data_IF_617840631919
#
_entry.id   IF_617840631919
#
_cell.length_a   1.000
_cell.length_b   1.000
_cell.length_c   1.000
_cell.angle_alpha   90.00
_cell.angle_beta   90.00
_cell.angle_gamma   90.00
#
_symmetry.space_group_name_H-M   'P 1'
#
loop_
_entity.id
_entity.type
_entity.pdbx_description
1 polymer ?
#
# COMPACT_ATOMS: atom_id res chain seq x y z
N UNK A 1 14.51 38.96 9.15
CA UNK A 1 15.25 38.04 9.63
C UNK A 1 15.92 37.16 8.85
N UNK A 2 17.29 36.61 8.29
CA UNK A 2 17.85 35.76 7.45
C UNK A 2 17.26 34.56 7.57
N UNK A 3 16.65 33.87 6.87
CA UNK A 3 16.38 32.16 6.82
C UNK A 3 16.80 31.62 6.28
N UNK A 4 17.38 30.04 7.30
CA UNK A 4 18.17 29.27 6.87
C UNK A 4 17.70 27.95 6.65
N UNK A 5 17.89 27.38 5.12
CA UNK A 5 17.62 26.23 4.92
C UNK A 5 18.84 25.11 4.25
N UNK A 6 18.40 24.11 3.76
CA UNK A 6 19.63 22.85 3.20
C UNK A 6 18.66 22.96 2.01
N UNK A 7 19.49 23.31 0.60
CA UNK A 7 19.38 23.40 0.16
C UNK A 7 19.71 21.56 -0.51
N UNK A 8 18.84 20.66 -1.80
CA UNK A 8 19.15 19.36 -2.52
C UNK A 8 19.35 19.51 -3.55
N UNK A 9 19.92 19.37 -4.55
CA UNK A 9 20.28 19.17 -5.51
C UNK A 9 20.00 17.84 -6.02
N UNK A 10 18.58 17.15 -6.54
CA UNK A 10 18.76 15.38 -6.16
C UNK A 10 18.40 15.52 -8.53
N UNK A 11 19.22 14.29 -8.42
CA UNK A 11 18.65 13.70 -9.72
C UNK A 11 17.90 12.19 -9.91
N UNK A 12 16.95 11.64 -10.64
CA UNK A 12 16.43 10.54 -10.42
C UNK A 12 15.97 10.12 -12.21
N UNK A 13 16.77 9.15 -12.56
CA UNK A 13 16.53 8.67 -13.73
C UNK A 13 15.28 8.35 -13.85
N UNK A 14 14.53 7.33 -13.44
CA UNK A 14 12.79 7.37 -13.40
C UNK A 14 12.10 7.15 -11.52
N UNK A 15 10.87 7.48 -11.48
CA UNK A 15 10.52 7.16 -10.43
C UNK A 15 8.65 7.49 -10.56
N UNK A 16 7.76 6.98 -9.63
CA UNK A 16 6.64 7.03 -9.84
C UNK A 16 6.24 7.69 -8.18
N UNK A 17 5.75 8.94 -8.06
CA UNK A 17 5.66 9.29 -7.03
C UNK A 17 3.59 9.19 -6.78
N UNK A 18 3.22 7.99 -6.46
CA UNK A 18 2.04 7.37 -6.49
C UNK A 18 0.85 8.65 -5.47
N UNK A 19 -0.21 8.88 -6.64
CA UNK A 19 -1.32 9.37 -6.43
C UNK A 19 -2.00 8.47 -5.23
N UNK A 20 -2.64 9.29 -4.60
CA UNK A 20 -3.66 7.87 -3.98
C UNK A 20 -5.03 7.87 -4.28
N UNK A 21 -5.26 6.95 -4.16
CA UNK A 21 -6.74 6.52 -4.98
C UNK A 21 -6.48 6.13 -6.16
N UNK A 22 -5.27 6.08 -7.09
CA UNK A 22 -5.60 5.93 -8.11
C UNK A 22 -5.23 3.94 -8.54
N UNK A 23 -6.22 3.30 -8.05
CA UNK A 23 -5.71 1.62 -7.93
C UNK A 23 -5.73 1.05 -9.42
N UNK A 24 -6.48 1.37 -10.40
CA UNK A 24 -6.61 0.39 -11.44
C UNK A 24 -5.26 1.10 -12.72
N UNK A 25 -5.24 2.69 -12.37
CA UNK A 25 -4.01 2.83 -13.19
C UNK A 25 -3.50 3.52 -12.21
N UNK A 26 -1.82 3.44 -12.33
CA UNK A 26 -1.02 3.54 -11.13
C UNK A 26 -0.69 4.86 -11.67
N UNK A 27 -1.61 6.08 -11.09
CA UNK A 27 -0.60 7.29 -11.52
C UNK A 27 0.12 7.64 -10.78
N UNK A 28 0.87 8.97 -11.19
CA UNK A 28 2.22 9.37 -10.16
C UNK A 28 1.83 11.19 -10.42
N UNK A 29 2.17 11.89 -9.32
CA UNK A 29 2.43 13.36 -9.55
C UNK A 29 3.99 14.07 -10.33
N UNK A 30 3.39 15.14 -10.57
CA UNK A 30 4.17 15.53 -11.57
C UNK A 30 6.09 16.48 -10.59
N UNK A 31 5.79 16.12 -9.50
CA UNK A 31 7.13 16.40 -8.34
C UNK A 31 6.72 15.53 -7.12
N UNK A 32 7.32 14.91 -6.76
CA UNK A 32 7.03 13.99 -5.20
C UNK A 32 6.34 14.94 -4.39
N UNK A 33 5.71 14.56 -3.55
CA UNK A 33 4.49 15.04 -2.60
C UNK A 33 5.74 15.29 -1.38
N UNK A 34 5.33 16.02 -0.88
CA UNK A 34 5.80 16.39 1.18
C UNK A 34 6.09 15.32 1.60
N UNK A 35 5.05 14.70 1.98
CA UNK A 35 5.24 13.46 2.74
C UNK A 35 6.16 12.12 2.52
N UNK A 36 6.76 12.40 1.25
CA UNK A 36 7.31 11.55 0.09
C UNK A 36 8.78 12.14 0.55
N UNK A 37 9.36 13.51 0.68
CA UNK A 37 10.44 13.96 0.52
C UNK A 37 10.81 13.96 2.14
N UNK A 38 9.69 14.07 2.98
CA UNK A 38 9.88 14.39 4.72
C UNK A 38 10.02 12.72 4.86
N UNK A 39 9.46 11.68 4.36
CA UNK A 39 9.79 10.75 4.91
C UNK A 39 11.12 10.23 4.53
N UNK A 40 11.66 10.17 3.08
CA UNK A 40 13.04 9.96 3.41
C UNK A 40 14.08 10.88 3.38
N UNK A 41 13.88 11.72 4.14
CA UNK A 41 14.59 12.70 5.13
C UNK A 41 14.89 11.76 6.55
N UNK A 42 13.60 11.51 7.14
CA UNK A 42 12.79 11.05 8.23
C UNK A 42 14.00 9.40 8.35
N UNK A 43 14.12 8.95 7.35
CA UNK A 43 14.81 7.29 7.11
C UNK A 43 16.31 7.81 6.98
N UNK A 44 16.53 8.58 6.39
CA UNK A 44 18.02 8.80 6.22
C UNK A 44 18.63 9.47 7.78
N UNK A 45 17.93 9.91 8.45
CA UNK A 45 18.34 10.54 10.28
C UNK A 45 18.23 9.42 10.75
N UNK A 46 17.32 8.59 10.45
CA UNK A 46 16.93 7.44 11.58
C UNK A 46 15.82 7.83 12.38
N UNK A 47 15.15 8.41 12.44
CA UNK A 47 14.41 9.05 12.89
C UNK A 47 12.90 8.12 13.14
N UNK A 48 12.52 8.15 14.48
CA UNK A 48 11.76 7.16 15.34
C UNK A 48 10.38 8.18 15.76
N UNK A 49 10.33 9.26 15.45
CA UNK A 49 9.41 10.23 16.57
C UNK A 49 9.42 11.86 14.73
N UNK A 50 8.40 11.83 15.04
CA UNK A 50 7.88 12.93 13.92
C UNK A 50 8.96 14.26 14.30
N UNK A 51 9.51 14.40 13.18
CA UNK A 51 9.79 15.98 13.48
C UNK A 51 10.11 16.90 11.86
N UNK A 52 8.96 17.69 12.70
CA UNK A 52 8.20 18.59 11.65
C UNK A 52 9.19 19.66 11.01
N UNK A 53 8.64 19.42 9.56
CA UNK A 53 9.69 21.09 8.58
C UNK A 53 9.41 21.48 7.75
N UNK A 54 9.43 22.50 7.17
CA UNK A 54 8.67 22.60 6.04
C UNK A 54 9.48 22.47 4.96
N UNK A 55 9.06 22.50 3.46
CA UNK A 55 9.45 21.76 2.56
C UNK A 55 9.30 22.60 1.13
N UNK A 56 10.05 23.35 0.27
CA UNK A 56 9.85 23.32 -1.07
C UNK A 56 10.48 22.70 -1.70
N UNK A 57 9.45 22.07 -3.08
CA UNK A 57 10.04 21.14 -4.07
C UNK A 57 9.76 22.15 -5.60
N UNK A 58 10.61 22.03 -6.49
CA UNK A 58 10.67 22.45 -7.32
C UNK A 58 11.34 21.34 -8.53
N UNK A 59 11.48 21.34 -9.81
CA UNK A 59 12.39 20.77 -10.73
C UNK A 59 11.33 20.88 -12.01
N UNK A 60 12.13 19.31 -13.45
CA UNK A 60 11.57 19.21 -14.07
C UNK A 60 12.07 17.48 -14.55
N UNK A 61 11.02 17.25 -15.37
CA UNK A 61 11.06 15.96 -15.96
C UNK A 61 11.06 16.00 -17.42
N UNK A 62 11.60 14.96 -17.87
CA UNK A 62 11.90 14.64 -19.53
C UNK A 62 10.67 14.30 -19.85
N UNK A 63 10.51 12.95 -19.13
CA UNK A 63 8.63 12.34 -19.78
C UNK A 63 7.78 11.94 -18.96
N UNK A 64 7.07 12.06 -19.70
CA UNK A 64 5.64 10.63 -18.37
C UNK A 64 5.83 9.75 -19.73
N UNK A 65 6.20 8.54 -18.86
CA UNK A 65 5.60 7.31 -19.71
C UNK A 65 4.71 6.42 -19.21
N UNK A 66 4.24 5.55 -20.08
CA UNK A 66 2.95 4.54 -19.73
C UNK A 66 3.45 3.25 -19.87
N UNK A 67 3.70 2.33 -18.67
CA UNK A 67 4.04 1.19 -18.72
C UNK A 67 2.82 0.05 -18.68
N UNK A 68 2.89 -0.77 -19.48
CA UNK A 68 1.04 -1.59 -19.65
C UNK A 68 2.15 -2.96 -18.47
N UNK A 69 1.02 -3.73 -18.00
CA UNK A 69 1.57 -4.71 -16.99
C UNK A 69 0.35 -5.14 -17.46
N UNK A 70 0.23 -6.73 -16.79
CA UNK A 70 -0.28 -7.39 -16.89
C UNK A 70 -0.66 -8.07 -15.05
N UNK A 71 -2.13 -7.66 -15.02
CA UNK A 71 -2.20 -7.78 -13.71
C UNK A 71 -3.07 -8.89 -13.10
N UNK A 72 -2.94 -9.56 -12.21
CA UNK A 72 -3.19 -10.84 -11.64
C UNK A 72 -4.51 -10.72 -10.56
N UNK A 73 -5.93 -10.96 -10.82
CA UNK A 73 -6.46 -11.12 -9.85
C UNK A 73 -7.40 -12.07 -9.43
N UNK A 74 -6.55 -12.46 -8.16
CA UNK A 74 -7.14 -13.97 -7.67
C UNK A 74 -8.85 -13.67 -7.25
N UNK A 75 -9.29 -14.82 -7.72
CA UNK A 75 -10.98 -14.68 -7.15
C UNK A 75 -11.04 -15.67 -5.60
N UNK A 76 -12.40 -14.93 -5.27
CA UNK A 76 -12.96 -15.60 -3.88
C UNK A 76 -12.64 -16.77 -3.99
N UNK A 77 -12.79 -17.70 -5.17
CA UNK A 77 -13.47 -18.90 -5.12
C UNK A 77 -12.97 -19.66 -6.27
N UNK A 78 -12.19 -21.22 -6.05
CA UNK A 78 -11.78 -21.76 -7.04
C UNK A 78 -12.75 -22.59 -7.88
N UNK A 79 -13.19 -21.51 -8.92
CA UNK A 79 -14.18 -22.16 -9.86
C UNK A 79 -13.62 -22.76 -10.92
N UNK A 80 -14.33 -24.10 -11.37
CA UNK A 80 -13.79 -25.00 -12.28
C UNK A 80 -14.24 -24.50 -13.55
N UNK A 81 -14.48 -23.72 -14.30
CA UNK A 81 -15.18 -23.17 -15.34
C UNK A 81 -14.40 -22.29 -16.22
N UNK A 82 -13.32 -21.36 -15.37
CA UNK A 82 -13.29 -20.31 -16.00
C UNK A 82 -11.46 -19.47 -15.57
N UNK A 83 -10.71 -18.66 -16.03
CA UNK A 83 -9.60 -18.09 -15.68
C UNK A 83 -8.08 -19.02 -15.77
N UNK A 84 -7.41 -19.37 -14.62
CA UNK A 84 -6.04 -19.38 -14.96
C UNK A 84 -5.94 -20.90 -13.40
N UNK A 85 -6.36 -21.95 -13.26
CA UNK A 85 -6.31 -22.45 -12.60
C UNK A 85 -4.40 -22.13 -11.81
N UNK A 86 -4.23 -22.18 -10.50
CA UNK A 86 -2.86 -21.97 -9.87
C UNK A 86 -2.80 -23.03 -8.88
N UNK A 87 -1.58 -22.82 -8.17
CA UNK A 87 -1.32 -23.39 -7.01
C UNK A 87 -0.42 -22.39 -6.55
N UNK A 88 -0.65 -21.92 -5.29
CA UNK A 88 -0.11 -21.66 -4.49
C UNK A 88 0.88 -22.18 -3.82
N UNK A 89 2.24 -21.60 -3.59
CA UNK A 89 3.42 -21.14 -2.85
C UNK A 89 2.98 -21.51 -1.55
N UNK A 90 2.36 -20.65 -1.03
CA UNK A 90 1.96 -20.46 0.03
C UNK A 90 0.00 -20.17 0.59
N UNK A 91 -0.84 -20.93 0.85
CA UNK A 91 -2.02 -20.22 0.73
C UNK A 91 -2.44 -19.48 1.06
N UNK A 92 -1.75 -18.29 1.92
CA UNK A 92 -1.82 -16.89 2.62
C UNK A 92 -1.43 -16.10 2.07
N UNK A 93 -0.64 -16.24 0.87
CA UNK A 93 0.18 -15.09 0.36
C UNK A 93 -0.11 -15.44 -1.16
N UNK A 94 -1.18 -14.64 -1.48
CA UNK A 94 -1.92 -13.57 -3.02
C UNK A 94 -0.86 -12.88 -3.20
N UNK A 95 0.10 -13.74 -3.86
CA UNK A 95 1.54 -13.08 -4.91
C UNK A 95 1.35 -14.05 -5.88
N UNK A 96 2.98 -13.39 -7.12
CA UNK A 96 2.80 -13.64 -8.68
C UNK A 96 3.49 -15.22 -8.42
N UNK A 97 3.89 -15.63 -6.94
CA UNK A 97 4.88 -17.06 -6.89
C UNK A 97 3.69 -17.95 -7.07
N UNK A 98 3.64 -18.38 -7.96
CA UNK A 98 2.70 -19.40 -8.30
C UNK A 98 2.80 -20.34 -9.31
N UNK A 99 2.36 -21.67 -8.99
CA UNK A 99 2.47 -22.22 -10.54
C UNK A 99 1.29 -22.35 -11.34
N UNK A 100 1.16 -22.11 -12.48
CA UNK A 100 0.35 -22.27 -13.39
C UNK A 100 -0.23 -23.61 -13.47
N UNK A 101 -1.42 -24.17 -13.15
CA UNK A 101 -1.72 -25.64 -13.55
C UNK A 101 -2.62 -25.70 -14.89
N UNK A 102 -3.32 -25.17 -14.92
CA UNK A 102 -4.46 -24.88 -16.43
C UNK A 102 -5.33 -23.39 -16.48
N UNK A 103 -5.36 -23.32 -17.75
CA UNK A 103 -5.91 -22.27 -18.38
C UNK A 103 -7.33 -22.73 -19.02
N UNK A 104 -8.95 -21.96 -18.83
CA UNK A 104 -10.01 -22.55 -19.09
C UNK A 104 -9.64 -21.74 -20.73
N UNK A 105 -10.59 -22.77 -21.67
CA UNK A 105 -10.36 -21.92 -23.32
C UNK A 105 -11.41 -21.55 -22.96
N UNK A 106 -12.96 -21.58 -23.11
CA UNK A 106 -14.12 -21.35 -22.97
C UNK A 106 -15.17 -21.35 -21.85
N UNK A 107 -16.03 -20.70 -21.51
CA UNK A 107 -17.17 -20.74 -20.87
C UNK A 107 -17.43 -22.53 -21.02
N UNK A 108 -18.03 -23.10 -19.93
CA UNK A 108 -18.44 -24.13 -19.96
C UNK A 108 -17.05 -24.99 -19.52
N UNK A 109 -15.86 -24.77 -19.98
CA UNK A 109 -14.59 -25.72 -19.30
C UNK A 109 -14.82 -26.34 -18.00
N UNK A 110 -13.85 -27.28 -17.97
CA UNK A 110 -13.73 -27.77 -16.43
C UNK A 110 -12.80 -28.15 -16.27
N UNK A 111 -11.78 -27.90 -15.16
CA UNK A 111 -10.58 -28.37 -14.62
C UNK A 111 -10.81 -30.05 -13.79
N UNK A 112 -11.67 -29.92 -13.00
CA UNK A 112 -12.05 -31.07 -12.51
C UNK A 112 -12.18 -32.32 -13.44
N UNK A 113 -13.21 -31.72 -14.81
CA UNK A 113 -13.31 -33.13 -16.01
C UNK A 113 -12.36 -33.07 -16.86
N UNK A 114 -10.92 -32.26 -16.50
CA UNK A 114 -10.06 -32.14 -17.76
C UNK A 114 -10.65 -32.28 -19.09
N UNK A 115 -11.72 -30.88 -19.25
CA UNK A 115 -12.90 -30.78 -20.63
C UNK A 115 -12.25 -29.08 -20.92
N UNK A 116 -11.72 -28.98 -22.31
CA UNK A 116 -12.00 -27.73 -22.90
C UNK A 116 -10.96 -26.93 -22.11
N UNK A 117 -9.76 -27.34 -21.76
CA UNK A 117 -8.75 -27.23 -20.70
C UNK A 117 -7.13 -26.46 -21.61
N UNK A 118 -6.44 -25.94 -21.36
CA UNK A 118 -5.60 -25.67 -21.77
C UNK A 118 -4.57 -26.48 -20.03
N UNK A 119 -3.87 -27.64 -20.49
CA UNK A 119 -2.92 -28.23 -19.48
C UNK A 119 -1.63 -27.38 -19.38
N UNK A 120 -1.35 -27.13 -18.53
CA UNK A 120 0.25 -26.44 -18.39
C UNK A 120 1.07 -27.08 -17.31
N UNK A 121 0.30 -27.91 -16.11
CA UNK A 121 1.01 -28.60 -15.31
C UNK A 121 0.15 -29.82 -15.29
N UNK A 122 0.32 -31.41 -15.77
CA UNK A 122 -0.28 -32.29 -15.45
C UNK A 122 -0.53 -33.07 -14.09
N UNK A 123 0.58 -33.20 -13.32
CA UNK A 123 1.06 -33.90 -12.19
C UNK A 123 0.14 -32.43 -10.78
N UNK A 124 -0.14 -31.48 -11.42
CA UNK A 124 -0.66 -30.71 -10.34
C UNK A 124 -2.55 -30.60 -10.23
N UNK A 125 -2.61 -30.54 -11.89
CA UNK A 125 -3.83 -30.92 -12.01
C UNK A 125 -4.45 -32.15 -11.87
N UNK A 126 -3.96 -33.17 -11.39
CA UNK A 126 -4.23 -34.32 -10.88
C UNK A 126 -4.55 -34.50 -9.39
N UNK A 127 -3.39 -33.52 -8.55
CA UNK A 127 -3.60 -33.05 -7.84
C UNK A 127 -4.96 -32.78 -7.24
N UNK A 128 -4.63 -31.33 -8.14
CA UNK A 128 -6.54 -31.07 -8.01
C UNK A 128 -7.81 -31.70 -7.96
N UNK A 129 -7.69 -32.51 -8.90
CA UNK A 129 -9.02 -33.24 -9.41
C UNK A 129 -8.55 -34.42 -8.29
N UNK A 130 -8.04 -35.06 -7.57
CA UNK A 130 -7.85 -36.39 -6.45
C UNK A 130 -8.70 -35.26 -4.95
N UNK A 131 -8.07 -34.28 -4.96
CA UNK A 131 -8.74 -33.36 -4.10
C UNK A 131 -10.08 -32.99 -3.41
N UNK A 132 -10.48 -32.99 -5.20
CA UNK A 132 -11.76 -32.88 -5.60
C UNK A 132 -12.61 -34.17 -4.65
N UNK A 133 -12.29 -34.64 -5.09
CA UNK A 133 -12.94 -36.34 -4.94
C UNK A 133 -12.80 -36.87 -3.27
N UNK A 134 -11.65 -36.27 -2.77
CA UNK A 134 -11.44 -36.17 -1.38
C UNK A 134 -12.04 -35.26 -0.42
N UNK A 135 -12.47 -34.27 -0.99
CA UNK A 135 -13.60 -33.45 -0.45
C UNK A 135 -14.93 -34.03 -0.83
N UNK A 136 -15.65 -34.76 -1.65
CA UNK A 136 -16.90 -35.66 -1.60
C UNK A 136 -16.67 -36.86 -0.87
N UNK A 137 -15.55 -37.44 -0.20
CA UNK A 137 -15.63 -38.41 0.47
C UNK A 137 -15.90 -37.96 1.78
N UNK A 138 -14.98 -36.79 2.02
CA UNK A 138 -15.07 -35.97 3.20
C UNK A 138 -16.42 -35.41 3.79
N UNK A 139 -17.08 -35.02 2.51
CA UNK A 139 -18.50 -34.45 3.09
C UNK A 139 -19.38 -35.61 3.71
N UNK A 140 -19.19 -36.95 2.42
CA UNK A 140 -19.71 -37.83 2.65
C UNK A 140 -20.06 -39.07 3.62
N UNK A 141 -18.34 -38.51 4.73
CA UNK A 141 -18.40 -39.13 5.87
C UNK A 141 -18.97 -38.32 7.24
N UNK A 142 -18.71 -36.51 6.71
CA UNK A 142 -19.37 -35.93 7.34
C UNK A 142 -21.04 -36.04 7.53
N UNK A 143 -21.59 -36.09 6.09
CA UNK A 143 -23.15 -36.17 6.06
C UNK A 143 -24.15 -38.15 7.17
N UNK A 144 -22.83 -38.85 6.64
CA UNK A 144 -23.16 -40.01 6.89
C UNK A 144 -23.09 -41.01 7.92
N UNK A 145 -22.00 -40.52 8.85
CA UNK A 145 -21.56 -41.07 9.43
C UNK A 145 -20.87 -40.37 11.36
N UNK A 146 -19.96 -39.15 10.95
CA UNK A 146 -19.80 -38.34 11.90
C UNK A 146 -20.95 -37.51 12.88
N UNK A 147 -21.74 -36.67 11.65
CA UNK A 147 -23.44 -36.26 12.12
C UNK A 147 -24.54 -37.13 12.95
N UNK A 148 -24.36 -38.27 12.58
CA UNK A 148 -25.18 -39.07 12.89
C UNK A 148 -25.07 -39.26 14.54
N UNK A 149 -23.33 -39.73 14.74
CA UNK A 149 -23.19 -40.26 15.64
C UNK A 149 -22.82 -39.22 16.92
N UNK A 150 -22.62 -37.97 16.71
CA UNK A 150 -22.56 -36.92 17.26
C UNK A 150 -23.89 -36.64 17.88
N UNK A 151 -25.30 -36.64 16.91
CA UNK A 151 -26.40 -36.34 17.22
C UNK A 151 -26.73 -37.55 18.63
N UNK A 152 -25.94 -38.86 18.13
CA UNK A 152 -26.71 -40.05 19.33
C UNK A 152 -25.83 -39.66 20.25
N UNK A 153 -24.67 -39.28 20.83
CA UNK A 153 -23.91 -39.27 21.76
C UNK A 153 -24.41 -37.63 22.76
N UNK A 154 -24.88 -36.96 21.92
CA UNK A 154 -25.72 -35.65 22.05
C UNK A 154 -27.07 -35.66 23.07
N UNK A 155 -27.79 -36.88 22.45
CA UNK A 155 -28.90 -37.26 23.07
C UNK A 155 -28.63 -37.98 24.34
N UNK A 156 -27.91 -39.22 24.13
CA UNK A 156 -27.86 -40.01 25.49
C UNK A 156 -26.66 -38.95 26.68
N UNK A 157 -26.11 -37.81 26.49
CA UNK A 157 -25.75 -37.15 27.39
C UNK A 157 -26.58 -35.92 27.79
N UNK A 158 -27.81 -36.02 26.99
CA UNK A 158 -29.49 -34.88 27.77
C UNK A 158 -30.26 -36.12 28.33
N UNK A 159 -30.05 -37.76 28.19
CA UNK A 159 -30.77 -38.58 28.94
C UNK A 159 -30.39 -38.35 30.11
N UNK A 160 -28.85 -38.52 29.99
CA UNK A 160 -27.78 -38.27 31.68
C UNK A 160 -28.44 -37.10 32.30
N UNK A 161 -28.71 -35.96 31.71
CA UNK A 161 -28.73 -34.92 32.58
C UNK A 161 -29.83 -34.73 32.54
N UNK A 162 -31.01 -35.87 32.10
CA UNK A 162 -32.23 -35.93 32.79
C UNK A 162 -32.35 -36.36 34.02
N UNK A 163 -31.84 -37.66 33.50
CA UNK A 163 -31.39 -38.50 35.15
C UNK A 163 -30.73 -38.23 36.29
N UNK A 164 -30.04 -37.03 35.95
CA UNK A 164 -29.06 -36.58 36.39
C UNK A 164 -29.89 -35.43 37.97
N UNK A 165 -31.14 -34.51 37.17
CA UNK A 165 -31.97 -34.00 37.81
C UNK A 165 -33.12 -34.56 38.98
N UNK A 166 -32.93 -36.06 38.44
CA UNK A 166 -34.36 -36.59 39.38
C UNK A 166 -33.61 -37.53 40.41
N UNK A 167 -32.14 -37.21 40.38
CA UNK A 167 -31.38 -37.82 41.88
C UNK A 167 -30.93 -37.31 42.94
N UNK A 168 -31.25 -37.73 44.05
CA UNK A 168 -30.97 -36.84 45.51
C UNK A 168 -29.84 -36.84 45.41
N UNK A 169 -29.09 -35.34 45.83
CA UNK A 169 -28.01 -34.60 46.32
C UNK A 169 -26.71 -35.68 47.14
N UNK A 170 -27.12 -36.50 47.44
CA UNK A 170 -25.84 -37.65 48.28
C UNK A 170 -25.95 -38.85 48.08
N UNK A 171 -26.53 -39.77 46.35
CA UNK A 171 -25.83 -40.60 46.08
C UNK A 171 -25.04 -41.13 45.46
N UNK A 172 -24.43 -42.19 45.72
CA UNK A 172 -23.40 -42.88 44.83
C UNK A 172 -23.36 -42.86 43.62
N UNK A 173 -24.95 -43.05 43.16
CA UNK A 173 -25.32 -43.24 41.52
C UNK A 173 -25.44 -41.41 40.88
N UNK A 174 -25.21 -40.39 41.78
CA UNK A 174 -25.47 -38.79 40.62
C UNK A 174 -23.93 -38.70 40.94
N UNK A 175 -22.76 -39.41 40.85
CA UNK A 175 -21.65 -39.68 40.78
C UNK A 175 -21.05 -40.15 40.03
N UNK A 176 -21.77 -41.65 39.87
CA UNK A 176 -21.71 -42.04 38.58
C UNK A 176 -22.17 -41.44 37.21
N UNK A 177 -23.30 -41.08 37.31
CA UNK A 177 -23.77 -40.02 36.35
C UNK A 177 -23.16 -39.38 35.75
N UNK A 178 -22.48 -38.78 36.50
CA UNK A 178 -22.03 -37.12 36.34
C UNK A 178 -20.84 -37.62 35.74
N UNK A 179 -19.88 -38.95 36.02
CA UNK A 179 -18.69 -39.21 35.37
C UNK A 179 -19.24 -39.72 34.14
N UNK A 180 -19.97 -40.27 33.75
CA UNK A 180 -20.54 -40.78 32.50
C UNK A 180 -20.74 -39.36 31.44
N UNK A 181 -21.62 -38.50 32.26
CA UNK A 181 -21.66 -37.36 31.42
C UNK A 181 -20.65 -36.67 31.42
N UNK A 182 -19.84 -36.38 31.87
CA UNK A 182 -18.21 -35.78 31.69
C UNK A 182 -17.33 -36.45 31.03
N UNK A 183 -17.66 -38.00 30.61
CA UNK A 183 -16.39 -38.48 29.70
C UNK A 183 -17.60 -38.43 28.25
N UNK A 184 -18.90 -38.82 28.34
CA UNK A 184 -19.28 -38.44 27.17
C UNK A 184 -19.42 -36.88 26.15
N UNK A 185 -18.87 -35.65 27.23
CA UNK A 185 -18.91 -34.49 26.68
C UNK A 185 -16.99 -34.36 26.39
N UNK A 186 -16.59 -35.17 27.12
CA UNK A 186 -15.40 -35.30 27.01
C UNK A 186 -15.25 -36.24 24.93
N UNK A 187 -15.47 -37.36 24.82
CA UNK A 187 -15.93 -37.94 23.46
C UNK A 187 -16.10 -37.07 22.62
N UNK A 188 -17.41 -36.30 22.63
CA UNK A 188 -18.32 -35.26 21.75
C UNK A 188 -16.59 -34.03 21.49
N UNK A 189 -16.57 -33.98 22.19
CA UNK A 189 -15.15 -32.85 21.52
C UNK A 189 -13.95 -33.71 21.47
N UNK A 190 -13.19 -34.73 21.56
CA UNK A 190 -12.53 -35.43 21.10
C UNK A 190 -12.72 -35.81 19.47
N UNK A 191 -14.01 -36.15 19.01
CA UNK A 191 -14.02 -36.86 17.79
C UNK A 191 -14.04 -35.22 16.77
N UNK A 192 -15.02 -34.33 17.90
CA UNK A 192 -15.10 -33.23 16.93
C UNK A 192 -13.73 -32.57 16.97
N UNK A 193 -12.53 -32.85 17.25
CA UNK A 193 -11.34 -32.25 16.91
C UNK A 193 -10.62 -33.17 16.27
N UNK A 194 -11.03 -34.37 15.98
CA UNK A 194 -10.03 -35.62 15.07
C UNK A 194 -10.92 -35.29 13.85
N UNK A 195 -12.35 -35.25 14.03
CA UNK A 195 -12.94 -35.46 12.40
C UNK A 195 -12.07 -33.46 11.70
N UNK A 196 -12.31 -32.78 12.85
CA UNK A 196 -11.70 -31.45 12.19
C UNK A 196 -10.23 -31.34 11.54
N UNK A 197 -9.29 -32.25 12.23
CA UNK A 197 -7.98 -32.13 11.94
C UNK A 197 -7.73 -33.15 10.71
N UNK A 198 -8.96 -34.03 10.43
CA UNK A 198 -8.87 -34.91 9.53
C UNK A 198 -9.27 -34.54 8.07
N UNK A 199 -10.58 -33.45 8.30
CA UNK A 199 -11.15 -32.31 7.16
C UNK A 199 -10.04 -31.18 6.83
N UNK A 200 -9.17 -31.16 7.80
CA UNK A 200 -8.30 -29.81 7.28
C UNK A 200 -7.03 -30.70 6.33
N UNK A 201 -6.66 -31.64 7.28
CA UNK A 201 -5.25 -32.31 6.12
C UNK A 201 -5.22 -32.79 5.20
N UNK A 202 -6.61 -33.35 5.12
CA UNK A 202 -6.96 -34.34 3.89
C UNK A 202 -7.61 -33.71 2.68
N UNK A 203 -8.12 -33.04 3.28
CA UNK A 203 -8.94 -31.48 1.52
C UNK A 203 -8.73 -30.01 1.81
N UNK A 204 -9.14 -29.60 3.13
CA UNK A 204 -9.18 -27.92 3.52
C UNK A 204 -7.71 -27.39 3.11
N UNK A 205 -6.81 -28.05 3.98
CA UNK A 205 -5.72 -27.31 3.84
C UNK A 205 -4.79 -27.43 2.64
N UNK A 206 -4.66 -28.89 1.48
CA UNK A 206 -3.90 -28.98 0.05
C UNK A 206 -4.58 -28.06 -0.52
N UNK A 207 -6.09 -28.12 -0.62
CA UNK A 207 -7.26 -27.39 -1.34
C UNK A 207 -7.01 -25.98 -1.72
N UNK A 208 -6.53 -25.38 -0.03
CA UNK A 208 -6.77 -24.05 -0.33
C UNK A 208 -5.60 -23.43 -0.82
N UNK A 209 -4.57 -24.11 -1.25
CA UNK A 209 -3.51 -23.92 -1.80
C UNK A 209 -3.54 -23.60 -3.51
N UNK A 210 -4.55 -24.23 -4.22
CA UNK A 210 -5.40 -23.98 -5.40
C UNK A 210 -6.47 -22.64 -5.36
N UNK A 211 -6.11 -21.86 -6.44
CA UNK A 211 -6.93 -20.65 -6.82
C UNK A 211 -7.08 -20.48 -8.05
N UNK A 212 -8.04 -20.20 -8.88
CA UNK A 212 -8.48 -19.33 -9.75
C UNK A 212 -8.01 -17.74 -9.95
N UNK A 213 -7.25 -17.20 -10.87
CA UNK A 213 -7.35 -16.40 -10.84
C UNK A 213 -7.44 -15.77 -12.22
N UNK A 214 -7.69 -14.38 -12.87
CA UNK A 214 -8.23 -13.88 -14.38
C UNK A 214 -6.82 -12.62 -14.34
N UNK A 215 -6.37 -12.40 -15.16
CA UNK A 215 -5.97 -11.23 -15.94
C UNK A 215 -6.67 -10.51 -16.32
N UNK A 216 -5.93 -8.84 -16.27
CA UNK A 216 -6.43 -7.73 -16.73
C UNK A 216 -5.13 -6.68 -17.53
N UNK A 217 -5.27 -6.04 -18.45
CA UNK A 217 -4.04 -5.29 -18.15
C UNK A 217 -4.32 -3.78 -17.59
N UNK A 218 -3.79 -3.14 -17.24
CA UNK A 218 -3.75 -2.61 -16.66
C UNK A 218 -2.07 -1.29 -16.43
N UNK A 219 -2.17 -0.28 -16.22
CA UNK A 219 -1.06 0.88 -16.38
C UNK A 219 -0.76 1.42 -15.17
N UNK A 220 0.48 1.72 -16.07
CA UNK A 220 1.65 2.30 -14.84
C UNK A 220 2.06 3.63 -15.01
N UNK A 221 2.49 4.50 -15.00
CA UNK A 221 2.74 6.00 -15.16
C UNK A 221 4.06 6.07 -14.29
N UNK A 222 5.38 6.26 -15.10
CA UNK A 222 6.69 6.59 -14.72
C UNK A 222 7.02 7.90 -15.19
N UNK A 223 7.82 8.50 -14.60
CA UNK A 223 8.71 9.80 -14.94
C UNK A 223 10.13 9.45 -15.11
N UNK A 224 10.76 10.18 -15.98
CA UNK A 224 11.92 9.53 -16.65
C UNK A 224 12.67 10.77 -16.72
N UNK A 225 13.79 10.88 -16.23
CA UNK A 225 14.76 11.78 -16.66
C UNK A 225 14.73 13.32 -15.70
N UNK A 226 14.25 12.92 -14.08
CA UNK A 226 13.75 13.85 -12.89
C UNK A 226 15.12 14.72 -12.48
N UNK A 227 15.21 15.96 -12.54
CA UNK A 227 16.07 16.80 -11.62
C UNK A 227 15.21 17.54 -10.52
N UNK A 228 15.28 17.47 -9.35
CA UNK A 228 14.54 18.44 -8.32
C UNK A 228 15.53 19.61 -7.50
N UNK A 229 14.83 20.53 -7.34
CA UNK A 229 15.73 21.48 -6.46
C UNK A 229 14.63 21.16 -5.24
N UNK A 230 15.47 21.14 -3.89
CA UNK A 230 14.35 20.70 -2.65
C UNK A 230 15.31 21.60 -1.51
N UNK A 231 14.06 22.74 -0.66
CA UNK A 231 14.66 23.64 0.40
C UNK A 231 13.82 23.36 1.65
N UNK A 232 14.65 22.80 2.75
CA UNK A 232 14.15 22.15 3.55
C UNK A 232 14.50 23.01 5.00
N UNK A 233 13.39 23.55 5.82
CA UNK A 233 14.15 24.75 6.77
C UNK A 233 13.27 23.70 7.93
N UNK A 234 13.42 23.58 9.10
CA UNK A 234 12.50 23.94 10.53
C UNK A 234 12.92 24.60 11.45
N UNK A 235 12.27 24.70 12.47
CA UNK A 235 12.43 25.91 13.28
C UNK A 235 13.26 25.14 14.81
N UNK A 236 13.72 23.96 14.83
CA UNK A 236 14.37 23.23 15.31
C UNK A 236 16.08 23.45 14.70
N UNK A 237 17.26 24.20 15.27
CA UNK A 237 18.14 23.90 14.48
C UNK A 237 18.91 22.15 14.47
N UNK A 238 18.96 21.49 15.78
CA UNK A 238 18.83 20.64 15.77
C UNK A 238 18.42 19.49 14.72
N UNK A 239 17.48 19.57 14.08
CA UNK A 239 16.84 18.44 13.24
C UNK A 239 17.40 19.47 11.98
N UNK A 240 17.87 20.54 11.61
CA UNK A 240 18.80 21.06 10.47
C UNK A 240 20.10 20.40 10.71
N UNK A 241 20.65 19.76 11.51
CA UNK A 241 21.65 20.01 11.86
C UNK A 241 21.93 18.48 11.14
N UNK A 242 21.24 17.49 11.55
CA UNK A 242 21.10 16.23 11.76
C UNK A 242 20.72 16.19 10.04
N UNK A 243 19.63 16.65 9.56
CA UNK A 243 19.19 16.66 7.99
C UNK A 243 20.70 16.49 6.85
N UNK A 244 21.35 17.93 7.85
CA UNK A 244 22.64 17.87 6.84
C UNK A 244 24.08 17.62 6.49
N UNK A 245 23.98 16.71 8.13
CA UNK A 245 24.99 15.73 8.30
C UNK A 245 24.39 14.66 7.42
N UNK A 246 22.98 13.65 7.01
CA UNK A 246 22.59 12.59 6.75
C UNK A 246 22.61 12.58 5.13
N UNK A 247 21.98 13.96 4.51
CA UNK A 247 21.52 14.09 2.97
C UNK A 247 22.08 13.06 2.29
N UNK A 248 23.27 12.56 2.29
CA UNK A 248 23.90 11.73 1.42
C UNK A 248 23.28 10.26 1.80
N UNK A 249 22.73 9.91 2.91
CA UNK A 249 22.46 8.84 2.82
C UNK A 249 20.75 8.92 2.54
N UNK A 250 20.22 9.00 1.49
CA UNK A 250 19.02 9.12 0.74
C UNK A 250 19.17 8.26 -0.17
N UNK A 251 18.67 7.06 -0.16
CA UNK A 251 19.04 6.16 -0.89
C UNK A 251 17.67 5.76 -2.23
N UNK A 252 16.73 6.66 -1.97
CA UNK A 252 15.24 6.80 -2.87
C UNK A 252 14.41 7.81 -2.49
N UNK A 253 13.42 7.92 -3.45
CA UNK A 253 12.96 8.52 -3.30
C UNK A 253 11.30 8.49 -4.26
N UNK A 254 10.44 8.14 -3.66
CA UNK A 254 9.23 7.82 -3.87
C UNK A 254 8.93 6.32 -3.47
N UNK A 255 9.12 4.89 -4.62
CA UNK A 255 8.99 3.83 -3.99
C UNK A 255 10.76 3.05 -3.79
N UNK A 256 10.73 2.16 -3.05
CA UNK A 256 12.01 1.42 -2.53
C UNK A 256 13.28 1.75 -3.66
N UNK A 257 12.73 0.97 -5.27
CA UNK A 257 13.17 0.80 -6.52
C UNK A 257 13.54 2.20 -7.22
N UNK A 258 13.02 3.26 -6.57
CA UNK A 258 13.19 4.49 -7.30
C UNK A 258 14.39 4.93 -6.62
N UNK A 259 15.47 4.96 -7.31
CA UNK A 259 17.05 5.65 -6.74
C UNK A 259 16.95 7.22 -7.11
N UNK A 260 18.08 7.03 -5.87
CA UNK A 260 17.95 8.92 -6.04
C UNK A 260 19.56 9.45 -5.89
N UNK A 261 20.18 10.18 -6.89
CA UNK A 261 21.26 10.64 -6.86
C UNK A 261 21.44 12.25 -5.95
N UNK A 262 22.30 12.35 -5.11
CA UNK A 262 22.69 13.34 -4.22
C UNK A 262 23.30 14.29 -5.06
N UNK A 263 23.36 15.43 -6.06
CA UNK A 263 24.32 15.64 -6.61
C UNK A 263 24.79 16.89 -5.75
N UNK A 264 24.20 17.44 -5.49
CA UNK A 264 24.49 19.17 -4.37
C UNK A 264 24.01 19.08 -3.03
N UNK A 265 24.41 19.25 -1.72
CA UNK A 265 24.02 19.42 -0.92
C UNK A 265 24.48 20.87 -0.10
N UNK A 266 23.61 21.94 0.16
CA UNK A 266 24.72 23.00 0.63
C UNK A 266 23.56 23.60 2.32
N UNK A 267 24.35 24.20 3.33
CA UNK A 267 23.52 24.98 3.93
C UNK A 267 23.53 25.91 3.23
N UNK A 268 22.40 27.31 3.27
CA UNK A 268 21.94 27.95 2.45
C UNK A 268 21.12 29.12 3.25
N UNK A 269 21.46 30.78 3.29
CA UNK A 269 20.83 31.72 3.78
C UNK A 269 19.75 32.40 2.40
N UNK A 270 18.61 32.59 2.85
CA UNK A 270 17.31 32.64 1.72
C UNK A 270 17.81 34.77 2.21
N UNK A 271 17.35 34.68 1.38
CA UNK A 271 17.01 36.38 0.86
C UNK A 271 15.35 36.64 0.93
N UNK A 272 14.82 37.53 1.14
CA UNK A 272 13.82 38.25 0.69
C UNK A 272 13.50 38.54 -1.10
N UNK A 273 12.58 38.25 -1.25
CA UNK A 273 12.32 38.45 -3.31
C UNK A 273 12.16 40.21 -3.36
N UNK A 274 12.55 41.00 -3.79
CA UNK A 274 12.90 42.58 -3.37
C UNK A 274 12.41 42.73 -5.20
N UNK A 275 12.60 41.80 -5.95
CA UNK A 275 12.39 41.78 -7.56
C UNK A 275 11.41 40.71 -8.40
N UNK A 276 11.23 41.44 -9.45
CA UNK A 276 10.26 40.17 -10.12
C UNK A 276 11.07 39.31 -10.53
N UNK A 277 11.28 38.11 -10.06
CA UNK A 277 11.45 36.97 -10.69
C UNK A 277 11.22 35.67 -11.03
N UNK A 278 11.91 35.22 -12.10
CA UNK A 278 10.66 34.07 -12.99
C UNK A 278 11.43 32.89 -12.80
N UNK A 279 10.87 32.01 -12.39
CA UNK A 279 11.12 30.38 -12.47
C UNK A 279 11.05 29.66 -14.31
N UNK A 280 12.73 28.93 -14.15
CA UNK A 280 12.43 28.47 -15.20
C UNK A 280 11.82 26.44 -14.49
N UNK A 281 11.65 26.45 -13.30
CA UNK A 281 11.03 25.26 -12.63
C UNK A 281 9.92 25.42 -12.96
N UNK A 282 9.37 23.81 -12.84
CA UNK A 282 7.95 23.35 -12.38
C UNK A 282 8.07 23.80 -10.77
N UNK A 283 6.55 23.97 -10.20
CA UNK A 283 7.05 23.89 -8.83
C UNK A 283 5.54 23.88 -8.17
N UNK A 284 5.55 23.24 -6.47
CA UNK A 284 4.36 23.12 -6.00
C UNK A 284 4.46 24.40 -4.89
N UNK A 285 3.24 25.24 -5.80
CA UNK A 285 3.09 26.50 -4.81
C UNK A 285 1.87 26.70 -3.99
N UNK A 286 1.93 27.72 -2.79
CA UNK A 286 1.35 27.21 -1.91
C UNK A 286 0.01 28.02 -2.48
N UNK A 287 -1.47 27.22 -2.39
CA UNK A 287 -2.44 28.08 -2.84
C UNK A 287 -3.21 29.63 -2.36
N UNK A 288 -2.72 29.75 -1.50
CA UNK A 288 -2.66 31.22 -0.35
C UNK A 288 -1.80 31.92 -0.84
N UNK A 289 -0.50 31.90 -1.39
CA UNK A 289 -0.26 32.76 -1.94
C UNK A 289 -0.62 33.16 -3.38
N UNK A 290 -1.02 32.06 -4.59
CA UNK A 290 -1.57 32.18 -5.68
C UNK A 290 -2.81 33.14 -5.53
N UNK A 291 -3.74 32.95 -4.58
CA UNK A 291 -4.67 33.99 -4.00
C UNK A 291 -4.83 35.42 -3.99
N UNK A 292 -3.57 35.59 -2.72
CA UNK A 292 -3.05 36.63 -2.71
C UNK A 292 -2.81 37.48 -4.02
N UNK A 293 -2.36 36.76 -5.04
CA UNK A 293 -1.64 37.32 -6.34
C UNK A 293 -0.48 37.69 -5.93
N UNK A 294 0.41 36.75 -5.21
CA UNK A 294 1.70 37.04 -4.75
C UNK A 294 2.76 35.77 -5.79
N UNK A 295 2.10 35.16 -6.89
CA UNK A 295 2.47 34.20 -7.45
C UNK A 295 1.40 34.47 -9.13
N UNK A 296 2.69 34.26 -10.43
CA UNK A 296 1.30 35.05 -11.78
C UNK A 296 1.84 34.18 -12.90
N UNK A 297 1.67 34.00 -13.90
CA UNK A 297 2.33 33.31 -15.25
C UNK A 297 2.31 34.80 -16.20
N UNK A 298 4.16 34.53 -16.66
CA UNK A 298 4.52 35.50 -17.70
C UNK A 298 4.26 35.37 -19.14
N UNK A 299 3.16 36.31 -19.68
CA UNK A 299 2.84 35.79 -21.14
C UNK A 299 2.55 37.04 -21.77
N UNK A 300 3.54 37.37 -22.76
CA UNK A 300 3.99 38.23 -23.21
C UNK A 300 3.93 39.29 -22.75
N UNK A 301 4.94 39.27 -22.14
CA UNK A 301 5.27 40.37 -20.76
C UNK A 301 4.39 41.07 -20.34
N UNK A 302 2.82 40.66 -19.85
CA UNK A 302 1.77 40.55 -18.85
C UNK A 302 1.84 39.86 -17.64
N UNK A 303 2.05 40.37 -16.82
CA UNK A 303 1.40 39.01 -15.45
C UNK A 303 -0.01 38.96 -15.53
N UNK A 304 -0.46 37.71 -15.68
CA UNK A 304 -1.60 37.04 -15.28
C UNK A 304 -2.03 36.29 -14.63
N UNK A 305 -2.98 35.94 -14.15
CA UNK A 305 -3.31 35.17 -12.78
C UNK A 305 -2.85 33.61 -13.36
N UNK A 306 -1.93 33.25 -12.16
CA UNK A 306 -1.17 32.35 -12.81
C UNK A 306 -2.32 30.60 -12.86
N UNK A 307 -1.75 29.98 -14.04
CA UNK A 307 -2.51 28.84 -14.43
C UNK A 307 -1.25 28.00 -14.39
N UNK A 308 -2.12 26.66 -13.68
CA UNK A 308 -2.03 25.46 -13.03
C UNK A 308 -2.67 24.16 -12.99
N UNK A 309 -2.47 23.06 -12.21
CA UNK A 309 -3.06 22.02 -11.64
C UNK A 309 -2.98 22.22 -10.11
N UNK A 310 -4.60 21.72 -9.69
CA UNK A 310 -4.60 22.23 -8.06
C UNK A 310 -4.47 20.89 -7.84
N UNK A 311 -3.78 20.68 -6.72
CA UNK A 311 -3.40 19.62 -5.80
C UNK A 311 -4.13 19.75 -4.19
N UNK A 312 -4.38 18.80 -3.40
CA UNK A 312 -4.21 18.44 -1.82
C UNK A 312 -2.79 17.25 -1.97
N UNK A 313 -2.25 18.07 -1.46
CA UNK A 313 -0.65 17.00 -1.71
C UNK A 313 -0.35 16.76 0.17
N UNK A 314 -0.31 15.53 0.41
CA UNK A 314 -0.15 15.11 1.66
C UNK A 314 1.23 15.69 2.19
N UNK A 315 1.62 15.91 3.51
CA UNK A 315 2.51 16.84 3.98
C UNK A 315 3.06 15.63 5.38
N UNK A 316 2.88 15.62 6.64
CA UNK A 316 2.94 14.61 7.85
C UNK A 316 1.66 13.38 7.82
N UNK A 317 1.30 13.08 8.58
CA UNK A 317 0.32 12.05 9.11
C UNK A 317 0.58 11.33 10.28
N UNK A 318 -0.90 11.66 11.01
CA UNK A 318 -1.19 10.31 12.15
C UNK A 318 -1.85 9.34 11.67
N UNK A 319 -1.55 8.16 13.03
CA UNK A 319 -2.01 7.19 12.85
C UNK A 319 -3.57 7.34 13.22
N UNK A 320 -4.74 6.59 13.02
CA UNK A 320 -5.82 6.91 13.09
C UNK A 320 -6.51 5.60 13.90
N UNK A 321 -7.79 5.74 15.35
CA UNK A 321 -7.91 4.60 15.82
C UNK A 321 -8.02 3.06 14.60
N UNK A 322 -8.06 3.65 13.51
CA UNK A 322 -8.53 2.04 12.69
C UNK A 322 -6.96 1.32 12.05
N UNK A 323 -5.91 2.27 12.40
CA UNK A 323 -4.80 1.82 12.16
C UNK A 323 -4.15 2.67 10.60
N UNK A 324 -5.38 3.42 10.11
CA UNK A 324 -4.86 3.79 8.69
C UNK A 324 -4.11 5.01 9.09
N UNK A 325 -3.29 5.67 8.46
CA UNK A 325 -2.59 6.82 8.13
C UNK A 325 -3.66 7.97 7.78
N UNK A 326 -4.30 9.19 8.22
CA UNK A 326 -4.50 10.14 8.17
C UNK A 326 -3.78 11.22 7.70
N UNK A 327 -3.45 11.70 6.62
CA UNK A 327 -2.25 12.90 5.90
C UNK A 327 -3.13 14.30 6.60
N UNK A 328 -2.49 15.16 6.81
CA UNK A 328 -2.32 16.48 6.41
C UNK A 328 -1.89 17.38 5.07
N UNK A 329 -3.41 17.88 4.72
CA UNK A 329 -3.17 18.05 3.47
C UNK A 329 -3.54 19.31 2.82
N UNK A 330 -1.92 19.77 2.04
CA UNK A 330 -1.80 21.10 1.86
C UNK A 330 -1.88 21.60 0.45
N UNK A 331 -2.74 22.31 0.30
CA UNK A 331 -3.62 23.14 -0.66
C UNK A 331 -2.41 23.91 -1.47
N UNK A 332 -2.38 23.15 -3.12
CA UNK A 332 -0.73 23.71 -3.76
C UNK A 332 -1.60 23.59 -5.03
N UNK A 333 -0.85 25.18 -6.28
CA UNK A 333 -1.08 24.77 -7.34
C UNK A 333 -0.07 24.16 -7.91
N UNK A 334 0.35 23.38 -8.75
CA UNK A 334 1.33 22.80 -9.42
C UNK A 334 1.69 23.43 -11.03
N UNK A 335 2.72 24.29 -11.24
CA UNK A 335 2.62 25.50 -12.42
C UNK A 335 3.99 25.66 -12.31
N UNK A 336 4.27 25.66 -14.37
CA UNK A 336 5.46 26.44 -14.54
C UNK A 336 5.38 27.74 -15.10
N UNK A 337 6.88 28.46 -15.16
CA UNK A 337 6.85 29.62 -16.16
C UNK A 337 6.54 30.59 -15.16
N UNK A 338 6.38 30.67 -13.39
CA UNK A 338 5.68 31.68 -13.06
C UNK A 338 6.71 32.41 -12.67
N UNK A 339 5.91 33.31 -12.14
CA UNK A 339 6.49 35.18 -11.86
C UNK A 339 6.57 35.38 -10.26
N UNK A 340 7.51 35.51 -9.45
CA UNK A 340 7.29 36.33 -7.87
C UNK A 340 6.86 37.52 -8.28
N UNK A 341 5.42 37.89 -7.63
CA UNK A 341 5.68 39.79 -7.37
C UNK A 341 6.15 39.92 -5.98
N UNK A 342 5.91 41.50 -5.71
CA UNK A 342 6.80 41.33 -4.17
C UNK A 342 6.31 40.57 -2.84
N UNK A 343 7.17 40.08 -2.52
CA UNK A 343 6.80 38.88 -1.02
C UNK A 343 7.68 39.20 0.17
N UNK A 344 7.09 39.20 0.90
CA UNK A 344 7.68 39.31 2.25
C UNK A 344 7.66 38.20 3.00
N UNK A 345 8.37 37.86 4.19
CA UNK A 345 8.84 36.71 5.25
C UNK A 345 7.85 36.11 5.22
N UNK A 346 6.29 36.87 5.24
CA UNK A 346 5.17 36.32 5.99
C UNK A 346 4.14 35.29 4.90
N UNK A 347 4.79 35.57 3.72
CA UNK A 347 4.41 34.79 3.00
C UNK A 347 5.07 33.24 2.56
N UNK A 348 5.85 33.11 3.35
CA UNK A 348 6.88 31.86 2.89
C UNK A 348 7.93 31.61 1.86
N UNK A 349 8.06 32.88 0.87
CA UNK A 349 8.22 33.19 -0.19
C UNK A 349 9.85 33.87 -0.08
N UNK A 350 10.87 33.28 -0.47
CA UNK A 350 12.31 33.84 -0.36
C UNK A 350 13.02 32.68 -1.60
N UNK A 351 14.36 33.55 -2.32
CA UNK A 351 15.12 33.76 -3.38
C UNK A 351 16.64 33.07 -2.63
N UNK A 352 16.97 32.10 -2.85
CA UNK A 352 18.36 30.87 -2.78
C UNK A 352 19.27 31.83 -4.28
N UNK A 353 20.33 32.69 -3.98
CA UNK A 353 21.01 33.13 -4.57
C UNK A 353 22.25 32.33 -4.91
N UNK A 354 22.63 32.22 -5.98
CA UNK A 354 23.42 31.20 -6.35
C UNK A 354 24.90 32.04 -6.78
N UNK A 355 26.36 31.69 -6.54
CA UNK A 355 27.54 32.46 -7.20
C UNK A 355 27.28 32.61 -8.37
N UNK A 356 26.63 32.42 -9.31
CA UNK A 356 26.48 32.77 -10.98
C UNK A 356 25.69 34.09 -10.71
N UNK A 357 24.89 34.59 -10.28
CA UNK A 357 24.00 34.81 -10.47
C UNK A 357 22.54 34.46 -10.35
N UNK A 358 22.38 32.83 -10.94
CA UNK A 358 21.21 32.24 -10.85
C UNK A 358 20.37 32.17 -9.73
N UNK A 359 19.50 31.79 -9.38
CA UNK A 359 18.57 31.72 -8.27
C UNK A 359 17.52 30.84 -8.44
N UNK A 360 17.03 30.36 -7.05
CA UNK A 360 16.37 29.30 -7.02
C UNK A 360 14.59 29.84 -6.54
N UNK A 361 13.66 30.08 -6.96
CA UNK A 361 12.36 30.42 -5.96
C UNK A 361 12.39 29.35 -5.02
N UNK A 362 12.30 29.48 -3.57
CA UNK A 362 11.87 28.77 -2.22
C UNK A 362 10.56 28.84 -2.00
N UNK A 363 9.89 27.74 -2.36
CA UNK A 363 7.80 28.23 -1.77
C UNK A 363 7.73 26.96 -0.31
N UNK A 364 8.17 27.69 0.90
CA UNK A 364 7.66 26.82 1.95
C UNK A 364 6.20 26.36 1.82
N UNK A 365 5.53 25.42 2.16
CA UNK A 365 4.38 24.98 2.14
C UNK A 365 4.36 23.89 3.96
#
# INVERSE_FOLDING_TARGET
>A
MSKEAIRLVLHQSSANYRKPGAFDNKMTYPLPPFSTVIGAIHKACGYTDTHEMDVSIQGKYGALNRRVYRDYNFLNSTFDDRGILVKMTNESMLSTAFIKVAEAKKQGSSFERNTDIRVNNQELLEEYQSLKQKGREVQTLKSEKFKPEIGRLKEEKKRLAEQRKQLDKSSQELVKVKELEKGISEEIKKMEKEFSEYETNTYTLPYSRFRVLTTSIKQYELLSDIDLIIHITSKDRKTMEDIYANVYNITSLGRSEDFVEVNDAKWVTLAECEEGLTSEYYAYLALANVRKQKVYTKHKGMRRQIIGTKYAMPKLYTIGEDGKRVFEQKKVLYASQYEMGYVGEEDGIFVDWLENGKYYIVNFV
#
